data_IF_803122576574
#
_entry.id   IF_803122576574
#
_cell.length_a   1.000
_cell.length_b   1.000
_cell.length_c   1.000
_cell.angle_alpha   90.00
_cell.angle_beta   90.00
_cell.angle_gamma   90.00
#
_symmetry.space_group_name_H-M   'P 1'
#
loop_
_entity.id
_entity.type
_entity.pdbx_description
1 polymer ?
#
# COMPACT_ATOMS: atom_id res chain seq x y z
N UNK A 1 35.23 -40.91 -32.61
CA UNK A 1 35.03 -40.87 -31.12
C UNK A 1 35.37 -40.02 -30.18
N UNK A 2 35.17 -38.69 -30.20
CA UNK A 2 35.83 -37.33 -29.13
C UNK A 2 34.62 -37.12 -28.40
N UNK A 3 34.62 -37.56 -27.65
CA UNK A 3 34.16 -37.07 -26.02
C UNK A 3 33.92 -35.78 -25.92
N UNK A 4 32.95 -34.96 -25.99
CA UNK A 4 32.59 -33.71 -25.44
C UNK A 4 33.05 -33.79 -24.29
N UNK A 5 33.46 -32.83 -23.16
CA UNK A 5 33.41 -32.61 -21.54
C UNK A 5 32.12 -32.44 -21.34
N UNK A 6 31.94 -32.59 -20.15
CA UNK A 6 30.29 -32.42 -19.86
C UNK A 6 30.20 -31.45 -19.18
N UNK A 7 29.09 -30.10 -19.65
CA UNK A 7 28.69 -29.31 -18.88
C UNK A 7 28.76 -29.10 -17.40
N UNK A 8 29.00 -28.48 -16.46
CA UNK A 8 29.13 -29.20 -14.89
C UNK A 8 27.79 -28.48 -14.87
N UNK A 9 26.51 -29.25 -14.22
CA UNK A 9 26.05 -28.81 -13.19
C UNK A 9 26.19 -27.77 -12.17
N UNK A 10 26.59 -26.65 -12.23
CA UNK A 10 26.66 -25.55 -11.36
C UNK A 10 25.90 -24.70 -11.89
N UNK A 11 24.29 -24.97 -12.26
CA UNK A 11 23.44 -24.03 -11.84
C UNK A 11 23.38 -23.14 -10.63
N UNK A 12 24.26 -22.08 -10.79
CA UNK A 12 23.85 -21.00 -9.07
C UNK A 12 22.11 -20.65 -9.47
N UNK A 13 22.31 -21.06 -8.16
CA UNK A 13 20.83 -20.58 -7.58
C UNK A 13 21.19 -18.96 -7.93
N UNK A 14 20.78 -18.50 -8.87
CA UNK A 14 20.80 -17.07 -8.71
C UNK A 14 19.85 -16.43 -8.07
N UNK A 15 19.69 -16.22 -6.56
CA UNK A 15 19.17 -15.49 -5.68
C UNK A 15 18.73 -14.30 -6.07
N UNK A 16 17.65 -13.96 -6.24
CA UNK A 16 16.95 -12.71 -7.01
C UNK A 16 17.65 -11.81 -5.38
N UNK A 17 18.22 -10.76 -5.31
CA UNK A 17 18.31 -9.91 -4.46
C UNK A 17 17.08 -9.74 -4.08
N UNK A 18 17.26 -9.00 -3.02
CA UNK A 18 15.63 -8.67 -1.56
C UNK A 18 14.89 -7.58 -2.80
N UNK A 19 13.88 -7.74 -2.16
CA UNK A 19 12.91 -6.26 -2.25
C UNK A 19 12.08 -5.64 -0.83
N UNK A 20 12.38 -4.15 -1.11
CA UNK A 20 11.71 -3.84 0.24
C UNK A 20 10.11 -3.14 -0.12
N UNK A 21 9.60 -3.45 1.11
CA UNK A 21 7.89 -2.83 0.41
C UNK A 21 7.90 -2.00 1.80
N UNK A 22 7.59 -0.49 1.54
CA UNK A 22 7.41 0.66 2.12
C UNK A 22 6.05 1.00 2.46
N UNK A 23 5.73 1.58 3.18
CA UNK A 23 4.19 2.05 3.82
C UNK A 23 4.60 3.40 4.74
N UNK A 24 4.84 4.93 4.00
CA UNK A 24 4.55 6.04 4.75
C UNK A 24 3.77 6.78 5.31
N UNK A 25 3.25 6.73 6.14
CA UNK A 25 2.53 7.29 7.20
C UNK A 25 2.91 8.77 7.82
N UNK A 26 2.00 9.49 8.27
CA UNK A 26 2.58 10.66 9.06
C UNK A 26 3.20 10.79 10.36
N UNK A 27 3.13 9.84 11.03
CA UNK A 27 3.98 9.53 12.54
C UNK A 27 4.63 7.94 12.25
N UNK A 28 4.48 7.24 11.14
CA UNK A 28 4.90 6.64 11.03
C UNK A 28 5.66 6.03 9.58
N UNK A 29 6.89 5.30 9.37
CA UNK A 29 7.08 4.81 8.38
C UNK A 29 7.25 2.85 8.69
N UNK A 30 6.45 2.22 8.14
CA UNK A 30 6.39 0.71 8.06
C UNK A 30 7.26 0.48 6.57
N UNK A 31 7.97 -1.00 7.09
CA UNK A 31 9.13 -1.76 6.06
C UNK A 31 8.58 -3.17 5.97
N UNK A 32 8.97 -3.55 5.47
CA UNK A 32 9.11 -5.39 5.12
C UNK A 32 10.66 -5.67 4.35
N UNK A 33 11.06 -6.68 4.57
CA UNK A 33 11.85 -7.19 3.09
C UNK A 33 11.90 -8.23 3.08
N UNK A 34 11.07 -8.68 1.65
CA UNK A 34 11.67 -10.13 1.16
C UNK A 34 12.30 -10.70 0.52
N UNK A 35 13.06 -12.05 -0.16
CA UNK A 35 13.76 -12.50 -1.07
C UNK A 35 12.72 -13.42 -1.48
N UNK A 36 13.22 -14.02 -2.81
CA UNK A 36 12.36 -14.34 -3.53
C UNK A 36 12.94 -16.06 -3.25
N UNK A 37 12.24 -16.94 -2.78
CA UNK A 37 12.44 -18.07 -2.41
C UNK A 37 11.23 -18.96 -2.92
N UNK A 38 11.89 -20.02 -4.19
CA UNK A 38 11.36 -21.09 -4.74
C UNK A 38 9.61 -20.18 -5.26
N UNK A 39 9.79 -19.39 -6.11
CA UNK A 39 8.78 -18.74 -7.08
C UNK A 39 8.00 -17.92 -5.69
N UNK A 40 8.02 -17.88 -4.62
CA UNK A 40 7.15 -16.96 -3.77
C UNK A 40 8.28 -15.59 -3.14
N UNK A 41 7.66 -15.11 -2.13
CA UNK A 41 8.71 -14.02 -1.60
C UNK A 41 8.32 -14.68 -0.37
N UNK A 42 9.60 -14.70 0.36
CA UNK A 42 9.55 -15.25 2.16
C UNK A 42 10.12 -14.09 2.74
N UNK A 43 9.32 -13.48 3.97
CA UNK A 43 9.53 -12.57 5.05
C UNK A 43 11.09 -12.92 5.25
N UNK A 44 11.93 -11.69 5.58
CA UNK A 44 13.39 -11.51 5.91
C UNK A 44 13.20 -10.74 7.78
N UNK A 45 12.71 -9.95 7.08
CA UNK A 45 12.47 -9.00 8.23
C UNK A 45 11.81 -7.96 8.02
N UNK A 46 10.72 -7.23 8.63
CA UNK A 46 10.08 -5.92 9.17
C UNK A 46 10.68 -4.98 10.52
N UNK A 47 9.60 -3.68 10.29
CA UNK A 47 9.90 -3.18 11.33
C UNK A 47 9.06 -1.56 11.15
N UNK A 48 9.05 -0.74 11.89
CA UNK A 48 8.54 0.67 11.71
C UNK A 48 9.49 1.59 12.18
N UNK A 49 9.50 2.62 12.25
CA UNK A 49 9.83 3.65 12.14
C UNK A 49 8.45 4.76 13.06
N UNK A 50 8.91 4.67 14.30
CA UNK A 50 7.80 5.48 14.99
C UNK A 50 7.96 7.08 15.13
N UNK A 51 7.06 7.99 15.37
CA UNK A 51 7.80 9.33 15.68
C UNK A 51 6.71 9.53 16.47
N UNK A 52 7.15 9.83 17.91
CA UNK A 52 6.00 10.40 19.18
C UNK A 52 6.74 11.83 19.40
N UNK A 53 6.31 12.78 20.60
CA UNK A 53 6.78 14.09 20.85
C UNK A 53 8.11 13.90 21.97
N UNK A 54 8.91 12.79 21.62
CA UNK A 54 10.30 12.34 22.39
C UNK A 54 11.15 12.58 21.53
N UNK A 55 10.80 12.03 19.98
CA UNK A 55 11.75 11.63 18.64
C UNK A 55 11.25 10.64 18.07
N UNK A 56 12.39 9.78 17.50
CA UNK A 56 11.93 8.66 16.41
C UNK A 56 12.25 7.61 16.58
N UNK A 57 11.98 6.21 16.88
CA UNK A 57 12.04 5.03 17.26
C UNK A 57 11.85 3.64 16.39
N UNK A 58 12.82 3.12 16.26
CA UNK A 58 13.05 2.15 15.45
C UNK A 58 13.13 0.74 16.09
N UNK A 59 12.26 0.30 15.50
CA UNK A 59 11.50 -1.24 16.02
C UNK A 59 11.67 -2.46 14.62
N UNK A 60 12.35 -3.54 14.89
CA UNK A 60 12.44 -4.46 13.91
C UNK A 60 12.63 -5.50 14.35
N UNK A 61 12.05 -6.97 13.35
CA UNK A 61 11.51 -7.68 14.03
C UNK A 61 12.23 -8.73 12.77
N UNK A 62 13.03 -9.78 12.78
CA UNK A 62 13.27 -11.17 12.23
C UNK A 62 11.56 -11.47 11.73
N UNK A 63 11.64 -12.94 10.40
CA UNK A 63 10.56 -13.67 10.09
C UNK A 63 9.96 -14.20 11.10
N UNK A 64 10.95 -14.47 12.42
CA UNK A 64 10.10 -15.29 13.29
C UNK A 64 9.93 -14.72 14.26
N UNK A 65 9.68 -13.09 14.22
CA UNK A 65 9.29 -12.72 15.55
C UNK A 65 10.34 -12.28 16.55
N UNK A 66 11.53 -12.28 16.14
CA UNK A 66 12.69 -12.02 17.59
C UNK A 66 12.94 -11.12 17.10
N UNK A 67 12.64 -10.03 17.97
CA UNK A 67 13.56 -8.45 18.26
C UNK A 67 15.16 -8.48 17.58
N UNK A 68 15.02 -7.47 16.77
CA UNK A 68 16.17 -7.27 15.52
C UNK A 68 17.26 -5.79 16.50
N UNK A 69 16.04 -5.00 16.54
CA UNK A 69 16.59 -3.61 16.98
C UNK A 69 14.91 -3.09 17.73
N UNK A 70 16.08 -2.16 18.84
CA UNK A 70 14.75 -1.26 19.28
C UNK A 70 15.53 -0.39 20.00
N UNK A 71 15.62 0.96 19.20
CA UNK A 71 16.41 1.77 19.04
C UNK A 71 15.67 3.14 19.17
N UNK A 72 16.59 4.32 19.55
CA UNK A 72 15.80 5.56 18.92
C UNK A 72 16.80 5.78 17.84
N UNK A 73 16.00 6.14 16.94
CA UNK A 73 15.86 6.59 15.12
C UNK A 73 16.52 7.63 14.83
N UNK A 74 18.10 8.05 14.57
CA UNK A 74 18.53 8.72 14.65
C UNK A 74 18.47 9.51 12.63
N UNK A 75 18.02 10.34 12.20
CA UNK A 75 18.09 10.40 10.52
C UNK A 75 20.02 11.01 10.55
N UNK A 76 20.65 9.94 9.65
CA UNK A 76 21.51 10.56 9.02
C UNK A 76 22.21 11.17 7.71
N UNK A 77 20.70 11.40 7.45
CA UNK A 77 20.37 12.48 5.95
C UNK A 77 19.12 13.39 5.99
N UNK A 78 18.77 13.50 4.71
CA UNK A 78 18.12 15.02 4.33
C UNK A 78 16.42 14.04 4.72
N UNK A 79 16.35 12.73 4.17
CA UNK A 79 15.45 11.69 3.86
C UNK A 79 15.25 10.51 5.05
N UNK A 80 14.32 10.38 5.41
CA UNK A 80 14.05 8.97 6.84
C UNK A 80 14.33 7.87 5.57
N UNK A 81 13.63 7.71 4.38
CA UNK A 81 13.67 6.48 3.42
C UNK A 81 14.87 6.04 3.18
N UNK A 82 15.66 7.15 2.65
CA UNK A 82 17.03 7.10 2.44
C UNK A 82 17.77 6.03 3.25
N UNK A 83 17.78 6.89 4.28
CA UNK A 83 18.54 6.06 5.69
C UNK A 83 18.09 4.64 5.67
N UNK A 84 16.78 4.34 5.55
CA UNK A 84 16.13 3.20 6.35
C UNK A 84 16.55 2.39 5.14
N UNK A 85 16.81 2.86 4.06
CA UNK A 85 17.24 1.44 2.69
C UNK A 85 18.71 1.43 3.12
N UNK A 86 19.77 2.38 3.74
CA UNK A 86 20.64 2.45 4.09
C UNK A 86 20.87 1.00 5.14
N UNK A 87 19.83 1.62 6.11
CA UNK A 87 19.83 0.82 7.33
C UNK A 87 19.61 -1.12 7.09
N UNK A 88 18.47 -1.46 6.44
CA UNK A 88 18.19 -2.86 5.81
C UNK A 88 19.33 -3.30 5.00
N UNK A 89 19.82 -2.36 4.07
CA UNK A 89 20.96 -2.85 2.83
C UNK A 89 22.01 -3.66 3.87
N UNK A 90 22.47 -2.95 5.23
CA UNK A 90 23.85 -3.47 6.05
C UNK A 90 23.25 -4.54 6.62
N UNK A 91 22.33 -4.86 6.95
CA UNK A 91 22.01 -6.15 7.58
C UNK A 91 21.27 -7.64 6.16
N UNK A 92 21.45 -7.04 4.90
CA UNK A 92 21.60 -7.81 3.95
C UNK A 92 22.73 -8.31 3.20
N UNK A 93 22.83 -9.49 2.83
CA UNK A 93 24.00 -9.66 2.09
C UNK A 93 24.60 -9.07 0.69
N UNK A 94 23.50 -7.99 0.30
CA UNK A 94 23.85 -7.44 -0.94
C UNK A 94 22.44 -6.37 -1.05
N UNK A 95 22.58 -5.44 -2.08
CA UNK A 95 21.10 -4.28 -2.09
C UNK A 95 20.36 -4.92 -2.17
N UNK A 96 19.46 -4.57 -2.04
CA UNK A 96 17.99 -4.71 -2.57
C UNK A 96 17.47 -4.45 -3.81
N UNK A 97 17.12 -5.25 -4.84
CA UNK A 97 16.52 -5.11 -6.29
C UNK A 97 15.66 -4.57 -7.01
N UNK A 98 14.38 -3.76 -5.73
CA UNK A 98 13.33 -3.04 -6.30
C UNK A 98 12.97 -2.60 -4.69
N UNK A 99 12.22 -1.36 -5.11
CA UNK A 99 11.60 -0.64 -3.50
C UNK A 99 10.22 -1.00 -4.25
N UNK A 100 9.00 -1.49 -3.42
CA UNK A 100 7.79 -1.72 -3.32
C UNK A 100 7.20 -0.12 -2.88
N UNK A 101 6.12 0.88 -2.84
CA UNK A 101 5.82 1.72 -2.32
C UNK A 101 4.07 1.56 -1.95
N UNK A 102 3.81 1.38 -1.15
CA UNK A 102 2.18 2.08 -0.40
C UNK A 102 2.06 2.96 -0.92
N UNK A 103 0.66 3.78 -1.94
CA UNK A 103 -0.06 4.69 -2.01
C UNK A 103 -1.25 4.81 -2.15
N UNK A 104 -2.25 5.39 -1.27
CA UNK A 104 -3.71 5.11 -0.59
C UNK A 104 -4.35 5.60 -1.72
N UNK A 105 -4.40 6.40 -2.74
CA UNK A 105 -5.21 6.92 -3.82
C UNK A 105 -4.35 6.52 -5.16
N UNK A 106 -4.50 5.84 -6.06
CA UNK A 106 -4.53 5.88 -7.73
C UNK A 106 -5.48 6.07 -7.93
N UNK A 107 -6.23 7.37 -7.73
CA UNK A 107 -7.29 7.72 -9.10
C UNK A 107 -8.20 6.82 -9.63
N UNK A 108 -8.77 7.66 -11.00
CA UNK A 108 -9.13 6.69 -11.87
C UNK A 108 -8.28 6.00 -12.82
N UNK A 109 -7.15 6.78 -12.73
CA UNK A 109 -5.96 5.84 -13.74
C UNK A 109 -4.85 4.85 -13.53
N UNK A 110 -4.53 4.86 -12.16
CA UNK A 110 -4.15 3.39 -11.37
C UNK A 110 -4.50 2.64 -11.13
N UNK A 111 -5.15 1.64 -11.87
CA UNK A 111 -5.69 0.55 -11.80
C UNK A 111 -4.98 -0.81 -10.78
N UNK A 112 -3.68 -0.65 -11.61
CA UNK A 112 -2.40 -1.70 -11.09
C UNK A 112 -1.54 -1.38 -10.93
N UNK A 113 -0.55 -1.65 -10.30
CA UNK A 113 1.13 -1.63 -10.11
C UNK A 113 1.91 -0.92 -11.16
N UNK A 114 2.52 0.57 -10.72
CA UNK A 114 3.47 0.90 -11.86
C UNK A 114 4.48 0.86 -11.46
N UNK A 115 5.75 1.18 -12.66
CA UNK A 115 6.82 2.08 -11.91
C UNK A 115 7.10 3.30 -11.74
N UNK A 116 7.87 3.68 -11.07
CA UNK A 116 7.80 5.18 -10.54
C UNK A 116 8.35 5.76 -11.71
N UNK A 117 7.75 7.14 -12.13
CA UNK A 117 8.49 7.67 -12.92
C UNK A 117 7.76 9.54 -12.43
N UNK A 118 8.88 10.74 -12.78
CA UNK A 118 7.87 11.98 -12.81
C UNK A 118 6.55 12.01 -12.89
N UNK A 119 6.59 11.91 -14.28
CA UNK A 119 5.21 11.81 -14.88
C UNK A 119 4.01 11.16 -14.03
N UNK A 120 4.49 9.99 -13.86
CA UNK A 120 3.56 9.20 -12.60
C UNK A 120 3.02 9.72 -11.13
N UNK A 121 4.36 10.38 -10.60
CA UNK A 121 4.69 11.41 -9.69
C UNK A 121 3.60 12.51 -9.48
N UNK A 122 3.81 13.07 -10.82
CA UNK A 122 3.20 14.14 -11.04
C UNK A 122 1.57 14.19 -11.12
N UNK A 123 1.30 13.19 -11.91
CA UNK A 123 -0.37 12.46 -11.81
C UNK A 123 -1.17 12.54 -10.47
N UNK A 124 0.05 11.15 -10.29
CA UNK A 124 -0.38 11.08 -8.26
C UNK A 124 -0.98 12.56 -7.45
N UNK A 125 0.07 13.77 -7.87
CA UNK A 125 -0.06 15.17 -6.78
C UNK A 125 -1.21 15.88 -7.02
N UNK A 126 -1.69 15.60 -8.41
CA UNK A 126 -2.86 16.29 -9.01
C UNK A 126 -4.15 15.23 -8.31
N UNK A 127 -4.15 14.57 -7.58
CA UNK A 127 -4.83 13.51 -6.82
C UNK A 127 -4.62 13.89 -5.21
N UNK A 128 -4.25 15.03 -4.90
CA UNK A 128 -4.26 15.26 -3.13
C UNK A 128 -5.42 16.12 -3.16
N UNK A 129 -6.17 16.59 -3.64
CA UNK A 129 -7.63 17.08 -2.92
C UNK A 129 -8.47 15.55 -3.04
N UNK A 130 -8.18 14.41 -3.39
CA UNK A 130 -9.04 13.16 -3.29
C UNK A 130 -8.35 12.38 -1.33
N UNK A 131 -6.98 12.87 -1.59
CA UNK A 131 -6.43 12.32 -0.32
C UNK A 131 -5.63 13.14 0.33
N UNK A 132 -5.60 14.24 0.82
CA UNK A 132 -4.93 15.66 1.26
C UNK A 132 -3.64 14.76 2.29
N UNK A 133 -4.15 14.38 3.14
CA UNK A 133 -3.70 13.70 4.47
C UNK A 133 -2.18 12.91 4.17
N UNK A 134 -2.87 11.69 3.03
CA UNK A 134 -1.63 10.54 2.73
C UNK A 134 -0.71 10.52 1.74
N UNK A 135 -1.76 11.04 0.33
CA UNK A 135 -0.77 11.51 -0.92
C UNK A 135 0.49 11.94 -1.00
N UNK A 136 0.63 13.28 -0.42
CA UNK A 136 2.09 13.98 -0.35
C UNK A 136 3.58 13.00 0.41
N UNK A 137 2.58 12.88 1.38
CA UNK A 137 3.70 11.74 2.77
C UNK A 137 4.13 10.50 1.76
N UNK A 138 3.19 10.06 0.98
CA UNK A 138 3.32 8.44 0.39
C UNK A 138 4.66 8.59 -0.41
N UNK A 139 4.30 9.97 -2.13
CA UNK A 139 5.18 9.87 -2.51
C UNK A 139 6.90 10.73 -2.51
N UNK A 140 6.33 11.27 -0.95
CA UNK A 140 7.79 12.06 -0.44
C UNK A 140 9.12 10.95 -0.29
N UNK A 141 8.88 10.27 -0.01
CA UNK A 141 9.49 8.66 0.28
C UNK A 141 9.83 8.08 -1.52
N UNK A 142 9.47 8.11 -2.06
CA UNK A 142 9.60 7.77 -3.65
C UNK A 142 10.68 8.79 -4.13
N UNK A 143 10.26 10.09 -3.70
CA UNK A 143 10.92 11.53 -4.55
C UNK A 143 12.68 11.74 -3.92
N UNK A 144 12.29 11.09 -2.78
CA UNK A 144 13.87 10.71 -1.96
C UNK A 144 14.85 9.44 -2.31
N UNK A 145 14.35 8.36 -2.52
CA UNK A 145 15.08 7.32 -3.21
C UNK A 145 15.22 7.57 -4.47
N UNK A 146 14.54 7.87 -5.07
CA UNK A 146 14.69 8.57 -6.92
C UNK A 146 15.77 9.49 -6.99
N UNK A 147 15.57 10.39 -6.02
CA UNK A 147 16.82 11.03 -5.82
C UNK A 147 18.50 10.49 -5.46
N UNK A 148 18.46 10.09 -4.40
CA UNK A 148 19.52 9.16 -3.80
C UNK A 148 20.03 8.24 -4.57
N UNK A 149 18.91 6.82 -5.08
CA UNK A 149 19.54 5.83 -5.73
C UNK A 149 18.78 5.79 -7.34
N UNK A 150 18.82 6.97 -7.94
CA UNK A 150 18.29 7.21 -9.68
C UNK A 150 18.15 5.96 -9.95
N UNK A 151 19.31 5.02 -9.72
CA UNK A 151 19.15 3.22 -10.69
C UNK A 151 17.50 2.54 -10.36
N UNK A 152 17.47 2.52 -8.55
CA UNK A 152 17.28 2.03 -7.77
C UNK A 152 15.53 1.57 -8.60
N UNK A 153 14.88 0.52 -8.92
CA UNK A 153 13.53 0.44 -9.28
C UNK A 153 12.74 0.45 -8.34
N UNK A 154 11.89 1.44 -8.85
CA UNK A 154 10.44 1.47 -7.58
C UNK A 154 8.90 1.27 -8.44
N UNK A 155 8.52 1.01 -7.51
CA UNK A 155 7.09 0.53 -7.94
C UNK A 155 6.22 0.95 -7.09
N UNK A 156 5.15 1.47 -7.40
CA UNK A 156 4.13 2.08 -6.63
C UNK A 156 2.74 1.47 -6.91
N UNK A 157 2.46 0.60 -5.76
CA UNK A 157 0.79 -0.09 -5.29
C UNK A 157 -0.05 0.71 -4.80
N UNK A 158 -1.09 0.42 -5.25
CA UNK A 158 -2.34 1.30 -4.67
C UNK A 158 -3.33 0.70 -4.16
N UNK A 159 -4.08 1.09 -2.83
CA UNK A 159 -5.34 0.61 -2.35
C UNK A 159 -6.60 0.97 -3.27
N UNK A 160 -6.94 1.60 -4.03
CA UNK A 160 -7.32 1.30 -4.44
C UNK A 160 -7.63 0.21 -5.76
N UNK A 161 -6.58 0.18 -6.21
CA UNK A 161 -5.83 -0.39 -7.60
C UNK A 161 -7.29 -2.02 -7.52
N UNK A 162 -7.24 -2.34 -6.38
CA UNK A 162 -7.82 -3.70 -6.80
C UNK A 162 -9.76 -3.52 -6.93
N UNK A 163 -10.13 -2.31 -6.70
CA UNK A 163 -11.62 -1.91 -6.68
C UNK A 163 -11.38 -1.58 -8.24
N UNK A 164 -10.92 -1.32 -9.11
CA UNK A 164 -10.89 -0.69 -10.41
C UNK A 164 -11.44 -1.46 -11.43
N UNK A 165 -12.07 -2.41 -11.11
CA UNK A 165 -12.80 -3.68 -12.29
C UNK A 165 -14.29 -3.48 -11.97
N UNK A 166 -14.77 -2.15 -11.24
CA UNK A 166 -16.31 -2.35 -10.47
C UNK A 166 -17.14 -1.88 -11.74
N UNK A 167 -18.19 -2.14 -11.71
CA UNK A 167 -19.73 -2.09 -12.44
C UNK A 167 -19.42 -0.33 -12.24
N UNK A 168 -19.94 0.70 -13.10
CA UNK A 168 -20.33 1.76 -12.76
C UNK A 168 -20.74 2.44 -12.06
N UNK A 169 -22.40 1.23 -12.05
CA UNK A 169 -23.10 1.81 -10.51
C UNK A 169 -22.89 1.34 -9.44
N UNK A 170 -21.78 0.49 -9.49
CA UNK A 170 -21.44 0.20 -7.79
C UNK A 170 -20.53 1.77 -7.69
N UNK A 171 -20.24 2.23 -8.60
CA UNK A 171 -19.34 3.55 -8.10
C UNK A 171 -19.54 5.14 -8.38
N UNK A 172 -21.17 4.49 -8.86
CA UNK A 172 -21.44 6.39 -9.39
C UNK A 172 -22.12 6.73 -7.70
N UNK A 173 -22.08 8.09 -7.32
CA UNK A 173 -22.85 8.27 -6.55
C UNK A 173 -23.93 9.44 -7.08
N UNK A 174 -24.84 9.35 -6.03
CA UNK A 174 -25.67 9.42 -6.55
C UNK A 174 -26.02 11.41 -6.43
N UNK A 175 -25.33 11.79 -7.32
CA UNK A 175 -24.89 13.76 -7.38
C UNK A 175 -24.44 14.08 -9.29
N UNK A 176 -24.77 14.89 -9.62
CA UNK A 176 -24.92 15.62 -10.85
C UNK A 176 -23.50 15.06 -11.45
N UNK A 177 -23.75 14.25 -12.83
CA UNK A 177 -22.25 13.90 -13.53
C UNK A 177 -21.19 14.65 -13.36
N UNK A 178 -21.12 16.12 -13.32
CA UNK A 178 -20.49 16.81 -13.11
C UNK A 178 -19.16 16.69 -12.38
N UNK A 179 -19.60 15.89 -11.35
CA UNK A 179 -18.71 15.28 -10.21
C UNK A 179 -18.37 14.53 -10.59
N UNK A 180 -18.92 13.16 -10.91
CA UNK A 180 -18.38 12.12 -11.74
C UNK A 180 -17.18 12.40 -12.89
N UNK A 181 -17.65 12.88 -13.85
CA UNK A 181 -16.77 13.73 -14.55
C UNK A 181 -15.53 14.76 -14.33
N UNK A 182 -15.46 14.78 -12.83
CA UNK A 182 -14.66 15.48 -11.70
C UNK A 182 -13.35 14.39 -11.31
N UNK A 183 -14.22 13.08 -11.37
CA UNK A 183 -13.25 12.16 -10.32
C UNK A 183 -13.95 11.57 -9.40
N UNK A 184 -14.93 12.52 -8.95
CA UNK A 184 -15.62 12.20 -7.43
C UNK A 184 -16.41 10.66 -8.15
N UNK A 185 -16.21 9.65 -6.96
CA UNK A 185 -17.15 8.42 -7.14
C UNK A 185 -16.24 7.74 -5.98
N UNK A 186 -17.02 6.41 -6.11
CA UNK A 186 -16.34 5.61 -4.90
C UNK A 186 -15.06 4.82 -5.55
N UNK A 187 -13.85 4.49 -4.67
CA UNK A 187 -12.40 4.26 -4.80
C UNK A 187 -12.81 2.69 -4.18
N UNK A 188 -12.49 3.01 -2.94
CA UNK A 188 -12.60 1.80 -2.18
C UNK A 188 -10.90 1.89 -1.61
N UNK A 189 -10.79 1.24 -0.55
CA UNK A 189 -9.67 1.01 -0.12
C UNK A 189 -9.23 -0.23 0.46
N UNK A 190 -8.34 -0.47 0.94
CA UNK A 190 -7.59 -1.71 1.85
C UNK A 190 -7.89 -2.68 0.68
N UNK A 191 -7.44 -2.13 -0.56
CA UNK A 191 -7.53 -3.01 -2.17
C UNK A 191 -6.43 -4.31 -1.84
N UNK A 192 -4.73 -3.69 -1.93
CA UNK A 192 -4.23 -4.55 -1.45
C UNK A 192 -4.30 -5.73 -0.54
N UNK A 193 -4.97 -5.59 0.55
CA UNK A 193 -5.23 -6.62 1.56
C UNK A 193 -6.41 -7.53 1.25
N UNK A 194 -7.34 -6.79 0.19
CA UNK A 194 -8.40 -7.86 -0.39
C UNK A 194 -7.70 -8.45 -1.73
N UNK A 195 -6.64 -8.18 -2.56
CA UNK A 195 -6.14 -8.78 -3.47
C UNK A 195 -4.68 -9.94 -2.75
N UNK A 196 -4.87 -10.08 -1.16
CA UNK A 196 -3.59 -10.58 -1.14
C UNK A 196 -4.61 -11.57 0.08
N UNK A 197 -6.08 -11.41 0.05
CA UNK A 197 -7.19 -11.90 0.67
C UNK A 197 -7.42 -13.34 -0.39
N UNK A 198 -7.84 -12.32 -1.73
CA UNK A 198 -8.27 -13.51 -2.59
C UNK A 198 -7.32 -14.57 -3.65
N UNK A 199 -6.11 -13.97 -3.48
CA UNK A 199 -4.57 -14.91 -3.78
C UNK A 199 -4.55 -15.69 -2.71
N UNK A 200 -4.36 -16.00 -1.33
CA UNK A 200 -4.31 -16.55 -0.74
C UNK A 200 -5.64 -17.64 -0.19
N UNK A 201 -6.72 -17.41 -0.77
CA UNK A 201 -8.23 -17.87 -1.18
C UNK A 201 -8.37 -18.99 -2.33
N UNK A 202 -7.77 -18.22 -3.21
CA UNK A 202 -7.58 -19.35 -4.37
C UNK A 202 -6.44 -20.52 -4.43
N UNK A 203 -5.45 -20.20 -3.29
CA UNK A 203 -4.78 -21.46 -2.87
C UNK A 203 -5.58 -22.28 -1.81
N UNK A 204 -6.04 -22.27 -0.69
CA UNK A 204 -6.90 -22.83 0.38
C UNK A 204 -8.04 -23.72 0.14
N UNK A 205 -8.82 -23.01 -0.70
CA UNK A 205 -10.23 -22.61 -0.92
C UNK A 205 -10.79 -22.28 -2.52
N UNK A 206 -9.73 -23.05 -3.61
CA UNK A 206 -10.18 -23.22 -5.01
C UNK A 206 -11.58 -22.61 -5.62
N UNK A 207 -12.56 -23.12 -5.12
CA UNK A 207 -13.97 -23.45 -5.02
C UNK A 207 -14.55 -22.37 -4.57
N UNK A 208 -14.46 -21.75 -3.31
CA UNK A 208 -14.72 -20.38 -3.14
C UNK A 208 -14.35 -19.32 -3.51
N UNK A 209 -12.52 -19.23 -3.93
CA UNK A 209 -12.32 -18.43 -5.23
C UNK A 209 -13.12 -18.27 -6.06
N UNK A 210 -13.53 -19.45 -6.74
CA UNK A 210 -14.76 -18.65 -8.01
C UNK A 210 -15.70 -18.44 -7.88
N UNK A 211 -16.18 -18.72 -6.19
CA UNK A 211 -17.76 -17.77 -5.99
C UNK A 211 -17.69 -16.76 -5.61
N UNK A 212 -18.82 -16.70 -5.02
CA UNK A 212 -19.05 -14.87 -4.07
C UNK A 212 -18.88 -14.86 -2.52
N UNK A 213 -17.63 -14.11 -2.42
CA UNK A 213 -17.56 -14.04 -1.03
C UNK A 213 -17.81 -12.33 -0.40
N UNK A 214 -17.68 -12.57 1.09
CA UNK A 214 -17.88 -10.95 1.41
C UNK A 214 -16.35 -11.28 2.26
N UNK A 215 -15.27 -10.57 1.98
CA UNK A 215 -13.95 -10.19 2.84
C UNK A 215 -14.32 -9.05 3.53
N UNK A 216 -14.29 -9.54 4.82
CA UNK A 216 -13.70 -8.28 6.38
C UNK A 216 -12.21 -8.21 6.28
N UNK A 217 -12.03 -7.08 6.29
CA UNK A 217 -10.83 -6.43 6.66
C UNK A 217 -10.91 -5.26 7.83
N UNK A 218 -10.59 -6.05 8.88
CA UNK A 218 -11.25 -5.21 10.37
C UNK A 218 -9.67 -4.94 11.52
N UNK A 219 -9.73 -3.68 10.94
CA UNK A 219 -8.67 -3.22 12.15
C UNK A 219 -8.88 -1.59 12.45
N UNK A 220 -7.86 -1.26 12.84
CA UNK A 220 -8.35 0.67 13.05
C UNK A 220 -8.78 1.44 11.93
N UNK A 221 -8.37 0.96 10.54
CA UNK A 221 -9.84 1.42 9.52
C UNK A 221 -10.23 0.03 9.26
N UNK A 222 -11.57 -0.47 8.74
CA UNK A 222 -12.52 -1.41 8.08
C UNK A 222 -13.68 -1.06 7.25
N UNK A 223 -13.03 -2.53 6.40
CA UNK A 223 -14.05 -2.42 5.61
C UNK A 223 -14.64 -3.86 4.89
N UNK A 224 -15.72 -3.83 3.95
CA UNK A 224 -16.03 -5.11 3.60
C UNK A 224 -15.99 -5.10 1.89
N UNK A 225 -15.54 -5.98 1.42
CA UNK A 225 -15.42 -6.16 0.04
C UNK A 225 -16.39 -7.76 -0.66
N UNK A 226 -16.77 -7.23 -1.31
CA UNK A 226 -17.82 -9.03 -2.39
C UNK A 226 -17.09 -8.89 -3.16
N UNK A 227 -16.58 -10.13 -3.33
CA UNK A 227 -15.80 -10.43 -4.51
C UNK A 227 -16.59 -11.36 -5.03
N UNK A 228 -16.30 -11.60 -6.72
CA UNK A 228 -17.01 -12.69 -7.67
C UNK A 228 -15.69 -13.05 -8.41
N UNK A 229 -15.38 -14.11 -7.85
CA UNK A 229 -14.46 -15.04 -8.95
C UNK A 229 -12.98 -14.29 -8.36
N UNK A 230 -12.92 -14.41 -7.61
CA UNK A 230 -11.30 -13.39 -6.27
C UNK A 230 -11.28 -12.41 -7.12
N UNK A 231 -12.36 -11.05 -8.22
CA UNK A 231 -12.41 -9.62 -8.36
C UNK A 231 -13.42 -9.10 -7.29
N UNK A 232 -13.00 -7.87 -7.00
CA UNK A 232 -13.83 -7.15 -6.07
C UNK A 232 -14.99 -6.85 -7.33
N UNK A 233 -16.29 -6.34 -6.57
CA UNK A 233 -17.41 -5.89 -7.54
C UNK A 233 -18.01 -4.76 -6.43
N UNK A 234 -17.91 -5.01 -5.34
CA UNK A 234 -18.49 -3.71 -4.32
C UNK A 234 -17.47 -3.61 -3.40
N UNK A 235 -17.30 -2.66 -2.43
CA UNK A 235 -16.58 -1.99 -1.10
C UNK A 235 -17.21 -1.59 -0.46
N UNK A 236 -17.23 -1.56 0.74
CA UNK A 236 -17.75 -0.84 1.46
C UNK A 236 -17.15 0.91 1.67
N UNK A 237 -16.00 0.82 2.02
CA UNK A 237 -15.53 2.13 1.68
C UNK A 237 -15.46 3.10 0.09
N UNK A 238 -16.02 4.42 0.43
CA UNK A 238 -16.67 5.28 -0.56
C UNK A 238 -15.45 6.17 -1.35
N UNK A 239 -15.67 7.40 -1.92
CA UNK A 239 -14.43 8.21 -1.93
C UNK A 239 -13.43 8.47 -1.29
N UNK A 240 -13.65 8.54 -0.03
CA UNK A 240 -12.86 8.36 1.15
C UNK A 240 -12.67 7.46 1.92
N UNK A 241 -11.43 6.92 2.82
CA UNK A 241 -11.45 5.98 3.66
C UNK A 241 -12.61 6.43 5.06
N UNK A 242 -13.24 7.01 4.81
CA UNK A 242 -14.79 7.47 6.20
C UNK A 242 -15.52 6.90 5.99
N UNK A 243 -16.30 6.71 4.74
CA UNK A 243 -17.70 5.90 4.77
C UNK A 243 -16.93 4.48 4.65
N UNK A 244 -18.52 3.77 5.19
CA UNK A 244 -18.53 2.34 5.06
C UNK A 244 -18.68 2.16 6.70
N UNK A 245 -18.16 1.10 7.31
CA UNK A 245 -18.42 0.65 8.71
C UNK A 245 -17.66 1.78 9.99
N UNK A 246 -18.22 1.54 10.77
CA UNK A 246 -17.98 2.27 12.19
C UNK A 246 -15.62 1.80 12.36
N UNK A 247 -15.16 2.34 12.70
CA UNK A 247 -13.84 2.24 12.94
C UNK A 247 -13.55 3.00 14.03
N UNK A 248 -11.72 2.91 14.18
CA UNK A 248 -11.55 3.11 15.64
C UNK A 248 -11.90 4.70 16.10
N UNK A 249 -12.01 5.25 15.02
CA UNK A 249 -11.87 6.94 15.14
C UNK A 249 -12.70 7.86 14.23
N UNK A 250 -13.10 7.01 13.14
CA UNK A 250 -14.02 7.36 12.21
C UNK A 250 -14.98 6.69 12.27
N UNK A 251 -16.40 8.08 11.87
CA UNK A 251 -17.94 7.70 12.27
C UNK A 251 -18.40 6.34 11.12
N UNK A 252 -17.15 6.07 9.99
CA UNK A 252 -18.11 5.33 8.98
C UNK A 252 -19.84 6.38 8.37
N UNK A 253 -20.14 5.56 7.75
CA UNK A 253 -21.62 5.99 7.15
C UNK A 253 -21.99 6.62 7.95
N UNK A 254 -22.87 7.68 7.64
CA UNK A 254 -23.44 9.18 8.42
C UNK A 254 -24.30 9.65 7.25
N UNK A 255 -25.30 9.99 7.55
CA UNK A 255 -26.45 10.40 7.10
C UNK A 255 -25.77 12.34 6.79
N UNK A 256 -25.59 12.23 5.51
CA UNK A 256 -25.13 14.06 5.28
C UNK A 256 -25.88 14.62 5.84
N UNK A 257 -27.13 14.79 6.15
CA UNK A 257 -28.27 15.78 6.97
C UNK A 257 -27.75 16.07 8.20
N UNK A 258 -26.95 15.06 9.27
CA UNK A 258 -26.66 15.53 10.57
C UNK A 258 -25.43 15.91 10.09
N UNK A 259 -23.96 15.92 9.38
CA UNK A 259 -23.28 16.63 8.78
C UNK A 259 -23.62 17.96 8.86
N UNK A 260 -24.36 18.23 7.89
CA UNK A 260 -25.23 19.64 8.08
C UNK A 260 -25.52 20.33 9.30
N UNK A 261 -26.35 19.65 9.92
CA UNK A 261 -26.86 20.23 11.46
C UNK A 261 -25.34 20.35 12.33
N UNK A 262 -24.73 19.56 12.69
CA UNK A 262 -23.70 20.00 13.17
C UNK A 262 -22.74 21.03 13.03
N UNK A 263 -23.11 21.51 11.98
CA UNK A 263 -22.49 22.99 11.38
C UNK A 263 -23.06 24.06 11.97
N UNK A 264 -24.50 23.77 11.41
CA UNK A 264 -25.26 25.04 11.43
C UNK A 264 -25.96 25.23 12.64
N UNK A 265 -26.02 24.27 13.40
CA UNK A 265 -26.60 24.24 14.65
C UNK A 265 -25.62 24.27 15.77
N UNK A 266 -24.50 23.00 15.61
CA UNK A 266 -23.59 23.02 16.67
C UNK A 266 -22.23 23.93 16.36
N UNK A 267 -22.54 24.65 15.39
CA UNK A 267 -21.11 25.81 15.14
C UNK A 267 -19.99 25.15 14.87
N UNK A 268 -19.94 24.01 14.18
CA UNK A 268 -18.71 23.38 14.15
C UNK A 268 -18.62 23.73 12.40
N UNK A 269 -17.06 23.56 12.09
CA UNK A 269 -16.77 24.23 10.82
C UNK A 269 -15.96 23.08 10.10
N UNK A 270 -15.27 23.00 9.11
CA UNK A 270 -15.16 21.70 8.23
C UNK A 270 -13.47 21.61 8.13
N UNK A 271 -12.52 22.62 9.28
CA UNK A 271 -11.36 22.39 9.59
C UNK A 271 -10.83 21.57 10.34
#
# INVERSE_FOLDING_TARGET
>A
MTSTPGVRQSEVNARMPPVLALNVGSSTVKFGVFEAARGHLAPVLRGRIESDGAGRRLVSQDAAGGVLSETPWVAGGDDATSDLLRWVEARLAGPVAAVGHRVVHGGPDFSQAVAASEAVLESLEALAPLAPLHQQQGLAGVRALRKACPDLPQVLTFDTAFHGGHEPVADRLGLPRLWEARGLRRYGFHGLSYESVAGQLAVLDPSMAEGRVVAAHLGSGASLCALRNGRSIDTTMGATPLDGLVMGTRCGSLDPGVVLYLQQAGGLDAA
#
